data_IF_995873100707
#
_entry.id   IF_995873100707
#
_cell.length_a   1.000
_cell.length_b   1.000
_cell.length_c   1.000
_cell.angle_alpha   90.00
_cell.angle_beta   90.00
_cell.angle_gamma   90.00
#
_symmetry.space_group_name_H-M   'P 1'
#
loop_
_entity.id
_entity.type
_entity.pdbx_description
1 polymer ?
#
# COMPACT_ATOMS: atom_id res chain seq x y z
N UNK A 1 -40.02 -7.16 33.07
CA UNK A 1 -40.54 -7.14 31.17
C UNK A 1 -39.91 -8.50 30.62
N UNK A 2 -41.24 -9.00 30.70
CA UNK A 2 -41.27 -10.36 29.51
C UNK A 2 -40.75 -10.21 28.42
N UNK A 3 -39.58 -11.48 28.12
CA UNK A 3 -39.32 -11.34 26.48
C UNK A 3 -40.03 -12.93 25.94
N UNK A 4 -40.66 -12.87 25.41
CA UNK A 4 -41.52 -13.71 24.78
C UNK A 4 -40.45 -14.72 23.59
N UNK A 5 -40.02 -16.29 23.19
CA UNK A 5 -39.15 -16.82 22.66
C UNK A 5 -40.24 -17.52 21.18
N UNK A 6 -40.28 -16.87 19.89
CA UNK A 6 -40.90 -17.58 18.98
C UNK A 6 -40.31 -18.20 18.28
N UNK A 7 -40.36 -19.95 18.35
CA UNK A 7 -40.20 -21.36 17.55
C UNK A 7 -40.45 -20.57 16.18
N UNK A 8 -39.91 -20.05 15.05
CA UNK A 8 -40.39 -20.93 13.56
C UNK A 8 -40.04 -22.05 13.29
N UNK A 9 -40.90 -22.88 12.61
CA UNK A 9 -40.87 -24.14 12.04
C UNK A 9 -40.79 -23.53 9.96
N UNK A 10 -39.39 -24.22 9.63
CA UNK A 10 -39.35 -23.91 8.02
C UNK A 10 -39.82 -25.32 7.71
N UNK A 11 -41.07 -25.39 6.62
CA UNK A 11 -41.24 -26.73 5.89
C UNK A 11 -40.57 -26.53 4.99
N UNK A 12 -40.32 -28.03 4.75
CA UNK A 12 -39.87 -28.59 3.44
C UNK A 12 -40.76 -28.70 2.05
N UNK A 13 -40.45 -27.94 0.99
CA UNK A 13 -41.00 -28.18 -0.09
C UNK A 13 -40.23 -28.78 -1.03
N UNK A 14 -40.66 -29.42 -1.07
CA UNK A 14 -40.24 -30.38 -2.97
C UNK A 14 -40.56 -30.55 -3.83
N UNK A 15 -39.95 -30.11 -4.59
CA UNK A 15 -40.64 -29.48 -6.18
C UNK A 15 -40.08 -30.05 -7.40
N UNK A 16 -40.44 -31.40 -7.91
CA UNK A 16 -39.70 -32.03 -8.82
C UNK A 16 -40.25 -31.51 -9.94
N UNK A 17 -39.58 -31.80 -11.55
CA UNK A 17 -39.74 -32.07 -12.87
C UNK A 17 -39.88 -30.91 -13.36
N UNK A 18 -39.42 -30.57 -14.46
CA UNK A 18 -39.57 -31.33 -15.76
C UNK A 18 -38.36 -30.58 -16.52
N UNK A 19 -38.28 -31.79 -18.15
CA UNK A 19 -36.38 -31.86 -18.35
C UNK A 19 -36.76 -31.06 -19.56
N UNK A 20 -35.59 -29.93 -19.87
CA UNK A 20 -35.28 -28.90 -21.42
C UNK A 20 -34.11 -29.76 -21.68
N UNK A 21 -34.78 -29.69 -23.23
CA UNK A 21 -33.12 -30.00 -24.15
C UNK A 21 -32.01 -29.30 -24.13
N UNK A 22 -31.11 -30.03 -23.68
CA UNK A 22 -29.25 -29.41 -23.60
C UNK A 22 -29.42 -28.79 -24.84
N UNK A 23 -29.02 -27.42 -24.84
CA UNK A 23 -28.55 -26.41 -25.68
C UNK A 23 -27.35 -26.69 -25.65
N UNK A 24 -26.31 -26.57 -26.90
CA UNK A 24 -25.28 -26.82 -27.54
C UNK A 24 -24.03 -25.93 -26.13
N UNK A 25 -23.00 -26.34 -25.62
CA UNK A 25 -21.90 -25.45 -25.20
C UNK A 25 -21.76 -24.00 -25.64
N UNK A 26 -22.58 -23.03 -25.33
CA UNK A 26 -22.27 -21.45 -25.98
C UNK A 26 -20.72 -21.62 -25.21
N UNK A 27 -19.93 -21.47 -26.18
CA UNK A 27 -18.58 -20.91 -26.24
C UNK A 27 -18.99 -19.35 -25.27
N UNK A 28 -18.61 -20.29 -24.20
CA UNK A 28 -18.36 -18.51 -22.79
C UNK A 28 -17.28 -17.62 -23.95
N UNK A 29 -18.19 -16.22 -24.01
CA UNK A 29 -16.72 -15.43 -24.45
C UNK A 29 -15.47 -14.95 -24.25
N UNK A 30 -14.47 -15.43 -24.88
CA UNK A 30 -13.36 -15.43 -24.44
C UNK A 30 -12.82 -13.92 -23.96
N UNK A 31 -13.44 -13.79 -22.31
CA UNK A 31 -13.19 -12.22 -22.27
C UNK A 31 -11.42 -12.34 -21.92
N UNK A 32 -11.18 -11.62 -23.36
CA UNK A 32 -9.85 -10.72 -23.50
C UNK A 32 -9.51 -10.09 -22.03
N UNK A 33 -8.39 -10.29 -21.44
CA UNK A 33 -8.26 -10.13 -19.66
C UNK A 33 -7.43 -8.68 -20.09
N UNK A 34 -8.02 -7.69 -19.69
CA UNK A 34 -7.33 -6.34 -19.82
C UNK A 34 -6.00 -6.45 -18.75
N UNK A 35 -5.24 -5.52 -19.94
CA UNK A 35 -3.62 -6.14 -18.79
C UNK A 35 -3.38 -5.61 -17.71
N UNK A 36 -2.95 -6.30 -16.86
CA UNK A 36 -2.85 -6.25 -15.47
C UNK A 36 -1.95 -5.10 -15.27
N UNK A 37 -2.86 -4.12 -14.13
CA UNK A 37 -2.22 -2.42 -13.91
C UNK A 37 -0.51 -3.18 -13.15
N UNK A 38 0.51 -2.64 -13.81
CA UNK A 38 1.81 -2.45 -12.58
C UNK A 38 2.00 -1.54 -11.89
N UNK A 39 3.23 -1.55 -11.27
CA UNK A 39 3.31 -0.18 -10.33
C UNK A 39 2.79 0.36 -8.93
N UNK A 40 2.45 1.44 -8.77
CA UNK A 40 1.57 1.63 -7.45
C UNK A 40 -0.15 0.88 -7.85
N UNK A 41 0.01 1.10 -8.70
CA UNK A 41 -2.07 1.25 -9.30
C UNK A 41 -2.33 -0.12 -9.05
N UNK A 42 -1.31 -1.44 -9.72
CA UNK A 42 -1.63 -2.36 -9.41
C UNK A 42 -1.54 -2.95 -8.40
N UNK A 43 -0.43 -2.38 -7.71
CA UNK A 43 -0.54 -2.87 -6.29
C UNK A 43 -2.08 -2.62 -5.19
N UNK A 44 -2.51 -1.71 -5.81
CA UNK A 44 -3.77 -0.91 -4.91
C UNK A 44 -4.50 -1.64 -5.27
N UNK A 45 -5.10 -2.56 -6.44
CA UNK A 45 -6.04 -3.42 -7.09
C UNK A 45 -5.93 -4.58 -6.74
N UNK A 46 -4.39 -4.93 -5.59
CA UNK A 46 -4.44 -6.46 -5.36
C UNK A 46 -4.67 -5.84 -4.05
N UNK A 47 -5.39 -5.16 -3.43
CA UNK A 47 -5.65 -4.89 -1.85
C UNK A 47 -7.32 -4.48 -1.74
N UNK A 48 -7.94 -5.25 -0.63
CA UNK A 48 -9.38 -4.86 -0.28
C UNK A 48 -9.71 -3.74 0.23
N UNK A 49 -10.16 -2.88 -0.77
CA UNK A 49 -10.72 -1.59 0.05
C UNK A 49 -11.44 -1.73 1.66
N UNK A 50 -11.62 -1.00 2.91
CA UNK A 50 -12.14 -1.13 3.87
C UNK A 50 -11.54 -0.33 5.07
N UNK A 51 -11.86 -0.37 5.97
CA UNK A 51 -11.37 1.34 7.09
C UNK A 51 -9.87 1.24 7.16
N UNK A 52 -9.63 -0.19 7.42
CA UNK A 52 -7.87 -0.34 8.11
C UNK A 52 -6.79 0.09 7.14
N UNK A 53 -7.37 -0.47 5.71
CA UNK A 53 -6.59 -0.62 4.86
C UNK A 53 -6.34 0.82 4.01
N UNK A 54 -7.46 1.76 4.14
CA UNK A 54 -7.32 3.42 4.22
C UNK A 54 -6.93 4.18 4.66
N UNK A 55 -6.43 3.50 5.92
CA UNK A 55 -5.73 4.56 7.33
C UNK A 55 -4.02 4.56 6.54
N UNK A 56 -3.53 3.46 5.91
CA UNK A 56 -2.36 3.48 5.33
C UNK A 56 -1.92 2.36 4.73
N UNK A 57 -1.73 3.01 3.41
CA UNK A 57 -0.67 2.18 2.51
C UNK A 57 0.63 2.17 2.40
N UNK A 58 1.42 0.80 2.15
CA UNK A 58 2.77 0.98 1.38
C UNK A 58 3.21 0.48 0.65
N UNK A 59 3.92 0.99 -0.21
CA UNK A 59 4.34 0.12 -1.32
C UNK A 59 5.72 0.95 -1.85
N UNK A 60 6.73 -0.28 -2.46
CA UNK A 60 7.86 -0.08 -2.83
C UNK A 60 8.17 -1.29 -4.08
N UNK A 61 8.25 -0.86 -5.19
CA UNK A 61 9.21 -1.71 -6.27
C UNK A 61 11.07 -1.50 -5.60
N UNK A 62 11.71 -2.40 -5.01
CA UNK A 62 12.72 -3.17 -4.68
C UNK A 62 13.18 -3.15 -5.73
N UNK A 63 13.10 -3.13 -6.96
CA UNK A 63 14.05 -3.49 -8.37
C UNK A 63 14.59 -2.05 -8.64
N UNK A 64 13.98 -1.05 -8.34
CA UNK A 64 14.07 0.30 -8.80
C UNK A 64 14.82 1.03 -7.65
N UNK A 65 14.83 0.74 -6.46
CA UNK A 65 14.88 1.10 -5.16
C UNK A 65 16.78 0.53 -5.12
N UNK A 66 16.89 -0.90 -5.13
CA UNK A 66 18.04 -1.35 -5.42
C UNK A 66 19.29 -0.49 -6.52
N UNK A 67 18.26 0.12 -7.15
CA UNK A 67 19.75 1.10 -8.13
C UNK A 67 19.95 1.86 -7.42
N UNK A 68 19.78 2.54 -6.38
CA UNK A 68 20.05 3.78 -5.43
C UNK A 68 21.59 3.34 -4.66
N UNK A 69 22.24 4.29 -5.09
CA UNK A 69 23.39 3.88 -3.96
C UNK A 69 23.18 4.42 -2.70
N UNK A 70 22.11 5.73 -1.94
CA UNK A 70 22.09 5.28 -0.92
C UNK A 70 20.34 4.65 -0.72
N UNK A 71 20.13 3.49 0.47
CA UNK A 71 18.62 3.23 0.29
C UNK A 71 18.07 3.65 1.78
N UNK A 72 18.78 4.31 2.67
CA UNK A 72 18.96 4.36 3.86
C UNK A 72 17.49 4.88 4.15
N UNK A 73 16.66 5.52 4.03
CA UNK A 73 15.59 6.09 3.49
C UNK A 73 14.12 5.44 3.55
N UNK A 74 14.31 4.18 2.95
CA UNK A 74 13.73 3.18 2.22
C UNK A 74 13.44 1.87 3.11
N UNK A 75 14.01 1.98 4.19
CA UNK A 75 14.08 0.84 5.20
C UNK A 75 12.90 0.88 5.78
N UNK A 76 11.97 0.07 5.32
CA UNK A 76 10.70 -0.27 5.89
C UNK A 76 9.88 -0.12 4.83
N UNK A 77 9.47 0.58 3.62
CA UNK A 77 8.74 1.56 2.76
C UNK A 77 8.35 -0.24 2.64
N UNK A 78 7.08 -0.36 2.29
CA UNK A 78 6.23 -1.44 1.92
C UNK A 78 6.39 -2.81 2.93
N UNK A 79 7.68 -2.66 3.59
CA UNK A 79 8.26 -3.64 4.34
C UNK A 79 7.94 -3.62 5.83
N UNK A 80 7.37 -2.72 6.55
CA UNK A 80 7.68 -1.81 7.78
C UNK A 80 7.31 -3.20 8.86
N UNK A 81 6.45 -3.84 8.83
CA UNK A 81 6.66 -4.94 9.94
C UNK A 81 7.58 -6.27 10.13
N UNK A 82 8.85 -6.39 8.87
CA UNK A 82 9.27 -7.80 8.57
C UNK A 82 10.85 -7.07 8.74
N UNK A 83 11.36 -5.81 8.68
CA UNK A 83 12.52 -5.20 8.82
C UNK A 83 13.25 -5.31 10.21
N UNK A 84 12.89 -5.70 10.86
CA UNK A 84 13.31 -5.62 11.78
C UNK A 84 14.24 -6.79 12.21
N UNK A 85 13.77 -7.81 11.59
CA UNK A 85 14.39 -9.50 11.18
C UNK A 85 15.05 -9.84 10.08
N UNK A 86 15.62 -9.19 9.30
CA UNK A 86 15.82 -9.94 7.69
C UNK A 86 16.78 -11.49 8.39
N UNK A 87 17.54 -11.17 8.90
CA UNK A 87 18.59 -12.33 10.11
C UNK A 87 17.55 -13.62 9.76
N UNK A 88 16.85 -13.26 10.99
CA UNK A 88 15.67 -14.72 11.57
C UNK A 88 14.64 -14.73 10.11
N UNK A 89 14.10 -14.25 9.49
CA UNK A 89 13.63 -14.38 8.64
C UNK A 89 14.35 -15.48 7.24
N UNK A 90 15.70 -15.20 7.19
CA UNK A 90 16.73 -16.20 6.18
C UNK A 90 17.15 -17.70 7.22
N UNK A 91 17.39 -17.51 8.56
CA UNK A 91 17.78 -19.03 9.19
C UNK A 91 16.15 -19.15 9.19
N UNK A 92 15.23 -18.79 9.57
CA UNK A 92 14.37 -19.63 10.11
C UNK A 92 12.89 -20.19 8.72
N UNK A 93 13.37 -19.56 7.68
CA UNK A 93 12.17 -19.49 6.63
C UNK A 93 12.97 -19.71 4.79
N UNK A 94 14.44 -19.72 5.03
CA UNK A 94 14.90 -19.94 4.06
C UNK A 94 14.52 -18.14 2.75
N UNK A 95 13.85 -17.32 3.83
CA UNK A 95 13.79 -15.86 2.87
C UNK A 95 14.69 -14.76 2.67
N UNK A 96 15.42 -14.87 1.14
CA UNK A 96 16.42 -13.97 1.07
C UNK A 96 15.12 -12.26 1.42
N UNK A 97 15.55 -11.53 2.05
CA UNK A 97 14.58 -10.84 1.38
C UNK A 97 14.90 -9.48 0.30
N UNK A 98 16.24 -9.48 0.07
CA UNK A 98 17.02 -9.12 -1.33
C UNK A 98 16.59 -9.77 -2.66
N UNK A 99 15.92 -10.50 -2.33
CA UNK A 99 15.00 -11.80 -3.55
C UNK A 99 14.14 -10.65 -4.30
N UNK A 100 13.18 -10.03 -3.15
CA UNK A 100 12.20 -9.85 -3.37
C UNK A 100 11.98 -8.34 -4.27
N UNK A 101 10.96 -8.58 -5.29
CA UNK A 101 11.10 -7.54 -6.30
C UNK A 101 10.19 -6.31 -5.66
N UNK A 102 8.92 -6.41 -5.70
CA UNK A 102 7.57 -5.42 -4.27
C UNK A 102 8.03 -5.81 -3.11
N UNK A 103 7.18 -4.92 -2.47
CA UNK A 103 6.29 -4.81 -1.03
C UNK A 103 5.62 -3.68 -1.03
N UNK A 104 4.37 -4.28 -0.46
CA UNK A 104 2.88 -3.92 0.23
C UNK A 104 2.26 -3.79 1.73
N UNK A 105 2.70 -2.51 2.53
CA UNK A 105 2.07 -3.15 3.54
C UNK A 105 0.69 -2.27 3.26
N UNK A 106 -0.47 -2.85 4.25
CA UNK A 106 -1.45 -2.62 4.12
C UNK A 106 -2.04 -2.24 5.82
N UNK A 107 -3.07 -1.19 5.89
CA UNK A 107 -2.90 -1.16 7.48
C UNK A 107 -2.07 -0.32 8.29
N UNK A 108 -2.62 0.45 9.87
CA UNK A 108 -1.52 0.70 10.18
C UNK A 108 -1.41 -0.30 11.43
N UNK A 109 -0.16 -0.54 12.33
CA UNK A 109 0.51 -1.33 13.38
C UNK A 109 -1.04 -1.13 14.60
N UNK A 110 -1.41 -2.36 15.07
CA UNK A 110 -0.57 -3.83 15.04
C UNK A 110 -1.33 -4.52 14.10
N UNK A 111 -2.69 -3.86 13.68
CA UNK A 111 -3.51 -4.69 12.39
C UNK A 111 -3.07 -4.52 11.12
N UNK A 112 -1.91 -4.41 10.80
CA UNK A 112 -1.22 -3.94 9.56
C UNK A 112 -0.70 -5.65 8.79
N UNK A 113 -1.37 -5.87 7.37
CA UNK A 113 -0.50 -6.64 6.63
C UNK A 113 0.20 -6.64 5.36
N UNK A 114 1.28 -7.34 5.51
CA UNK A 114 2.27 -6.88 4.24
C UNK A 114 2.32 -8.60 3.34
N UNK A 115 2.80 -8.16 2.25
CA UNK A 115 2.86 -8.91 0.52
C UNK A 115 4.39 -8.73 0.56
N UNK A 116 5.09 -9.66 -0.22
CA UNK A 116 6.49 -9.53 -0.56
C UNK A 116 6.49 -10.51 -1.95
N UNK A 117 6.37 -9.67 -3.33
CA UNK A 117 6.31 -10.59 -4.49
C UNK A 117 7.98 -10.44 -5.19
N UNK A 118 7.91 -11.41 -5.62
CA UNK A 118 9.66 -12.09 -6.05
C UNK A 118 9.70 -13.60 -6.01
N UNK A 119 10.97 -14.06 -6.87
CA UNK A 119 11.43 -15.57 -6.61
C UNK A 119 12.08 -15.79 -4.96
N UNK A 120 10.93 -16.91 -4.84
CA UNK A 120 11.17 -17.69 -3.30
C UNK A 120 10.91 -19.22 -3.26
N UNK A 121 11.54 -19.98 -2.68
CA UNK A 121 10.75 -21.10 -2.67
C UNK A 121 9.70 -21.85 -1.77
N UNK A 122 8.80 -21.58 -2.18
CA UNK A 122 7.35 -21.19 -1.39
C UNK A 122 6.97 -23.14 -0.82
N UNK A 123 7.54 -24.02 -1.44
CA UNK A 123 7.38 -25.27 -0.71
C UNK A 123 8.49 -25.55 0.54
N UNK A 124 9.65 -25.04 0.77
CA UNK A 124 10.50 -24.70 1.62
C UNK A 124 9.81 -23.65 2.69
N UNK A 125 9.61 -22.64 2.31
CA UNK A 125 8.46 -21.64 3.12
C UNK A 125 7.50 -22.41 4.14
N UNK A 126 6.52 -22.98 3.18
CA UNK A 126 5.41 -23.85 3.78
C UNK A 126 5.82 -25.13 4.88
N UNK A 127 7.24 -25.75 4.39
CA UNK A 127 7.48 -26.39 4.98
C UNK A 127 8.58 -26.09 6.66
N UNK A 128 8.74 -24.69 6.26
CA UNK A 128 9.31 -24.13 7.66
C UNK A 128 8.25 -23.88 8.55
N UNK A 129 7.25 -23.15 7.95
CA UNK A 129 6.07 -23.11 8.59
C UNK A 129 5.32 -23.80 9.44
N UNK A 130 4.94 -25.12 8.59
CA UNK A 130 4.37 -26.44 9.44
C UNK A 130 5.16 -26.76 10.53
N UNK A 131 6.87 -26.97 10.35
CA UNK A 131 7.74 -27.71 11.56
C UNK A 131 7.70 -26.27 12.99
N UNK A 132 6.85 -25.22 12.96
CA UNK A 132 7.21 -24.70 14.09
C UNK A 132 7.90 -24.09 14.48
N UNK A 133 9.43 -24.54 14.38
CA UNK A 133 10.88 -23.84 14.49
C UNK A 133 10.75 -22.76 13.96
N UNK A 134 10.04 -22.11 13.18
CA UNK A 134 10.03 -21.06 12.52
C UNK A 134 9.01 -20.07 12.69
N UNK A 135 8.10 -19.68 13.47
CA UNK A 135 7.09 -18.98 13.74
C UNK A 135 7.80 -17.29 14.10
N UNK A 136 7.79 -16.48 13.53
CA UNK A 136 8.83 -15.29 14.20
C UNK A 136 7.79 -14.93 15.01
N UNK A 137 7.89 -14.46 15.71
CA UNK A 137 7.30 -13.73 17.02
C UNK A 137 6.36 -12.55 17.00
N UNK A 138 7.14 -11.82 16.07
CA UNK A 138 6.50 -10.40 14.95
C UNK A 138 5.34 -10.93 13.94
N UNK A 139 5.34 -12.46 13.77
CA UNK A 139 4.04 -12.85 13.07
C UNK A 139 2.90 -14.07 13.55
N UNK A 140 1.58 -13.80 14.05
CA UNK A 140 1.02 -15.14 13.98
C UNK A 140 0.27 -16.04 12.73
N UNK A 141 0.65 -14.93 11.39
CA UNK A 141 0.25 -15.54 10.23
C UNK A 141 0.89 -15.29 9.17
N UNK A 142 1.43 -16.35 8.36
CA UNK A 142 2.26 -16.25 7.06
C UNK A 142 1.82 -17.45 6.30
N UNK A 143 1.77 -17.01 4.87
CA UNK A 143 0.97 -17.50 3.99
C UNK A 143 1.82 -17.32 2.47
N UNK A 144 2.88 -18.29 1.98
CA UNK A 144 3.29 -18.80 0.79
C UNK A 144 2.60 -18.64 -0.32
N UNK A 145 2.66 -18.75 -1.53
CA UNK A 145 1.81 -19.58 -2.46
C UNK A 145 2.69 -18.80 -3.63
N UNK A 146 3.12 -19.33 -4.81
CA UNK A 146 3.92 -19.20 -5.77
C UNK A 146 4.84 -18.20 -5.47
N UNK A 147 4.82 -17.08 -5.97
CA UNK A 147 6.08 -16.13 -6.18
C UNK A 147 5.50 -14.93 -4.77
N UNK A 148 4.51 -15.46 -4.31
CA UNK A 148 3.51 -14.33 -3.11
C UNK A 148 4.03 -14.74 -1.72
N UNK A 149 4.56 -14.34 -1.09
CA UNK A 149 4.62 -14.01 0.87
C UNK A 149 3.93 -13.48 0.97
N UNK A 150 2.42 -13.53 1.94
CA UNK A 150 1.46 -12.92 3.27
C UNK A 150 2.28 -13.04 3.96
N UNK A 151 1.99 -11.68 4.81
CA UNK A 151 2.38 -11.91 6.59
C UNK A 151 1.41 -11.00 7.14
N UNK A 152 0.95 -10.93 8.57
CA UNK A 152 0.23 -10.35 9.36
C UNK A 152 0.02 -10.65 11.10
N UNK A 153 -0.12 -10.19 12.00
CA UNK A 153 -0.42 -10.45 13.15
C UNK A 153 -1.60 -11.05 12.87
N UNK A 154 -2.46 -10.82 12.32
CA UNK A 154 -3.70 -11.99 12.29
C UNK A 154 -4.52 -12.79 10.98
N UNK A 155 -4.34 -13.76 11.39
CA UNK A 155 -5.03 -14.28 9.60
C UNK A 155 -5.77 -14.13 8.90
N UNK A 156 -7.18 -13.34 9.44
CA UNK A 156 -7.78 -12.58 8.45
C UNK A 156 -7.88 -11.33 7.89
N UNK A 157 -6.28 -10.38 8.33
CA UNK A 157 -5.91 -9.52 7.29
C UNK A 157 -4.95 -10.30 6.52
N UNK A 158 -5.18 -11.24 6.08
CA UNK A 158 -3.98 -11.76 5.00
C UNK A 158 -5.10 -11.61 4.14
N UNK A 159 -6.07 -12.33 3.92
CA UNK A 159 -7.75 -11.80 3.50
C UNK A 159 -7.42 -10.76 2.61
N UNK A 160 -7.06 -9.35 3.21
CA UNK A 160 -6.95 -7.91 2.81
C UNK A 160 -6.09 -8.09 1.29
N UNK A 161 -5.66 -9.23 0.66
CA UNK A 161 -4.65 -9.24 -0.45
C UNK A 161 -5.32 -10.27 -1.34
N UNK A 162 -6.84 -10.07 -1.62
CA UNK A 162 -7.29 -10.74 -2.35
C UNK A 162 -7.64 -9.40 -4.07
N UNK A 163 -7.18 -10.20 -4.84
CA UNK A 163 -8.17 -9.79 -6.33
C UNK A 163 -9.31 -9.61 -6.62
N UNK A 164 -9.48 -8.34 -6.93
CA UNK A 164 -11.08 -8.82 -7.38
C UNK A 164 -12.25 -7.11 -7.18
N UNK A 165 -13.17 -7.03 -7.10
CA UNK A 165 -13.97 -5.67 -6.87
C UNK A 165 -13.78 -5.26 -5.31
N UNK A 166 -14.18 -4.15 -5.47
CA UNK A 166 -13.45 -3.15 -4.01
C UNK A 166 -12.59 -3.20 -3.57
N UNK A 167 -11.20 -2.69 -4.20
CA UNK A 167 -9.94 -2.89 -4.28
C UNK A 167 -9.80 -0.87 -3.79
N UNK A 168 -8.67 -0.68 -3.37
CA UNK A 168 -8.10 0.18 -2.97
C UNK A 168 -8.01 0.98 -3.86
N UNK A 169 -7.96 0.51 -5.54
CA UNK A 169 -7.75 0.80 -6.73
C UNK A 169 -8.85 2.12 -7.26
N UNK A 170 -10.18 1.26 -6.52
CA UNK A 170 -11.45 2.20 -6.93
C UNK A 170 -12.24 2.64 -5.79
N UNK A 171 -11.23 3.04 -4.91
CA UNK A 171 -11.29 3.89 -3.66
C UNK A 171 -10.87 5.76 -4.10
N UNK A 172 -11.68 6.47 -4.50
CA UNK A 172 -11.74 7.86 -4.58
C UNK A 172 -10.57 8.41 -4.17
N UNK A 173 -10.43 8.15 -3.12
CA UNK A 173 -9.00 9.23 -2.26
C UNK A 173 -7.91 8.34 -2.83
N UNK A 174 -8.10 7.10 -2.61
CA UNK A 174 -6.87 6.07 -3.04
C UNK A 174 -6.10 6.65 -4.41
N UNK A 175 -6.99 6.62 -5.05
CA UNK A 175 -6.85 6.54 -6.62
C UNK A 175 -6.54 8.05 -6.87
N UNK A 176 -7.18 9.26 -6.20
CA UNK A 176 -6.51 10.25 -5.97
C UNK A 176 -5.00 10.73 -5.99
N UNK A 177 -5.05 10.39 -4.84
CA UNK A 177 -3.11 10.13 -4.15
C UNK A 177 -2.64 9.08 -5.22
N UNK A 178 -2.78 8.21 -5.56
CA UNK A 178 -2.18 7.10 -6.85
C UNK A 178 -1.63 8.05 -8.04
N UNK A 179 -3.35 8.65 -8.89
CA UNK A 179 -3.29 9.87 -9.58
C UNK A 179 -2.37 10.86 -9.49
N UNK A 180 -1.79 11.34 -8.25
CA UNK A 180 -1.29 12.81 -8.23
C UNK A 180 0.43 12.08 -8.22
N UNK A 181 0.44 11.12 -7.01
CA UNK A 181 1.86 10.51 -7.29
C UNK A 181 2.31 9.91 -8.92
N UNK A 182 1.78 9.43 -9.65
CA UNK A 182 2.00 8.76 -11.03
C UNK A 182 3.19 7.25 -10.55
N UNK A 183 3.63 7.23 -11.57
CA UNK A 183 4.40 5.91 -11.63
C UNK A 183 5.67 6.52 -10.41
N UNK A 184 5.64 5.65 -9.21
CA UNK A 184 6.57 5.75 -8.28
C UNK A 184 7.08 4.40 -7.74
N UNK A 185 8.78 4.76 -7.97
CA UNK A 185 9.13 3.45 -7.17
C UNK A 185 9.17 3.08 -5.78
N UNK A 186 8.52 4.00 -5.14
CA UNK A 186 8.06 3.72 -2.94
C UNK A 186 6.86 4.79 -3.25
N UNK A 187 5.81 4.56 -2.53
CA UNK A 187 4.80 5.65 -1.93
C UNK A 187 4.81 4.98 -0.53
N UNK A 188 3.81 6.13 -0.01
CA UNK A 188 3.25 5.59 1.39
C UNK A 188 2.44 6.77 1.52
N UNK A 189 0.72 6.29 1.45
CA UNK A 189 -0.61 6.97 1.30
C UNK A 189 -1.38 6.65 2.53
N UNK A 190 -1.95 7.88 2.75
CA UNK A 190 -2.71 7.84 4.01
C UNK A 190 -3.76 8.70 3.59
N UNK A 191 -4.89 9.04 4.73
CA UNK A 191 -6.54 9.30 4.44
C UNK A 191 -6.36 11.34 3.87
N UNK A 192 -4.93 11.66 3.64
CA UNK A 192 -5.53 13.01 4.32
C UNK A 192 -3.75 13.71 2.84
N UNK A 193 -2.97 12.69 2.59
CA UNK A 193 -1.40 12.67 2.64
C UNK A 193 -0.93 11.90 2.05
N UNK A 194 -0.37 12.04 1.15
CA UNK A 194 0.57 10.52 0.46
C UNK A 194 2.83 11.27 0.09
N UNK A 195 3.17 10.67 -0.22
CA UNK A 195 4.35 10.98 -0.41
C UNK A 195 5.16 9.55 -0.62
N UNK A 196 5.99 10.06 -2.06
CA UNK A 196 6.35 9.11 -3.04
C UNK A 196 7.84 9.97 -3.45
N UNK A 197 8.11 8.83 -4.37
CA UNK A 197 9.53 9.11 -4.75
C UNK A 197 9.41 8.34 -6.33
N UNK A 198 10.29 9.23 -7.40
CA UNK A 198 10.77 8.98 -8.43
C UNK A 198 11.89 8.46 -8.87
N UNK A 199 12.39 7.58 -9.26
CA UNK A 199 13.84 7.08 -10.06
C UNK A 199 13.85 6.97 -11.41
N UNK A 200 14.61 8.13 -11.79
CA UNK A 200 14.81 8.12 -13.47
C UNK A 200 15.91 7.73 -13.60
N UNK A 201 16.86 7.79 -12.78
CA UNK A 201 18.17 7.06 -12.30
C UNK A 201 18.65 7.21 -11.09
N UNK A 202 20.48 6.29 -11.25
CA UNK A 202 21.16 5.71 -9.86
C UNK A 202 20.88 7.24 -8.81
N UNK A 203 21.36 8.91 -9.73
CA UNK A 203 21.59 10.07 -8.80
C UNK A 203 20.12 10.76 -9.67
N UNK A 204 19.26 10.72 -10.11
CA UNK A 204 17.77 11.43 -10.46
C UNK A 204 16.87 10.82 -9.92
N UNK A 205 16.18 11.42 -8.57
CA UNK A 205 15.53 10.96 -7.95
C UNK A 205 14.44 12.05 -7.59
N UNK A 206 13.37 12.16 -7.97
CA UNK A 206 12.23 12.99 -7.76
C UNK A 206 10.99 12.77 -6.05
N UNK A 207 11.67 13.62 -5.53
CA UNK A 207 10.68 13.01 -4.34
C UNK A 207 9.39 13.85 -4.09
N UNK A 208 8.03 13.39 -3.86
CA UNK A 208 6.79 13.90 -4.19
C UNK A 208 5.75 13.90 -2.93
N UNK A 209 5.01 14.64 -2.69
CA UNK A 209 3.97 15.32 -1.86
C UNK A 209 2.83 15.25 -2.67
N UNK A 210 1.43 14.54 -2.10
CA UNK A 210 0.54 15.31 -2.37
C UNK A 210 -0.65 14.81 -1.15
N UNK A 211 -0.86 16.06 -1.35
CA UNK A 211 -2.02 16.73 -0.40
C UNK A 211 -3.47 16.88 -0.60
N UNK A 212 -4.39 16.27 -0.36
CA UNK A 212 -5.72 16.39 -0.88
C UNK A 212 -6.54 17.67 0.09
N UNK A 213 -7.28 18.38 -1.16
CA UNK A 213 -8.02 19.23 -0.66
C UNK A 213 -9.62 18.81 -0.49
N UNK A 214 -10.60 19.61 0.34
CA UNK A 214 -11.89 19.08 0.43
C UNK A 214 -12.30 19.16 -1.44
N UNK A 215 -12.33 20.45 -2.26
CA UNK A 215 -12.35 20.71 -3.24
C UNK A 215 -11.24 20.75 -4.68
N UNK A 216 -11.72 21.05 -5.85
CA UNK A 216 -10.64 21.82 -6.88
C UNK A 216 -10.10 23.00 -6.14
N UNK A 217 -11.32 23.83 -6.01
CA UNK A 217 -11.28 25.44 -5.51
C UNK A 217 -10.16 25.55 -4.11
N UNK A 218 -10.24 24.71 -3.24
CA UNK A 218 -9.49 24.98 -1.78
C UNK A 218 -8.37 24.85 -1.81
N UNK A 219 -8.04 23.28 -2.95
CA UNK A 219 -6.70 23.27 -3.49
C UNK A 219 -5.59 24.37 -4.03
N UNK A 220 -6.73 25.49 -4.55
CA UNK A 220 -5.76 25.99 -4.99
C UNK A 220 -5.59 27.35 -3.90
N UNK A 221 -6.53 27.94 -2.81
CA UNK A 221 -5.69 28.24 -1.89
C UNK A 221 -4.94 27.53 -0.86
N UNK A 222 -5.42 26.35 -0.49
CA UNK A 222 -4.26 25.44 -0.33
C UNK A 222 -2.53 25.61 -0.46
N UNK A 223 -2.35 25.42 -1.74
CA UNK A 223 -1.32 25.50 -2.64
C UNK A 223 -0.80 26.86 -2.11
N UNK A 224 -1.23 28.17 -2.19
CA UNK A 224 -0.86 29.22 -1.98
C UNK A 224 -0.16 29.47 0.03
N UNK A 225 -0.84 28.69 0.43
CA UNK A 225 -0.88 28.54 2.06
C UNK A 225 0.44 27.46 2.35
N UNK A 226 0.89 26.24 1.24
CA UNK A 226 1.96 25.50 0.93
C UNK A 226 3.21 26.46 0.94
N UNK A 227 3.22 27.04 0.15
CA UNK A 227 4.47 27.85 -0.74
C UNK A 227 4.54 28.85 0.27
N UNK A 228 3.44 29.07 1.36
CA UNK A 228 4.35 30.37 1.93
C UNK A 228 4.90 29.55 3.15
N UNK A 229 4.27 28.44 3.75
CA UNK A 229 5.24 27.23 4.97
C UNK A 229 6.25 26.57 4.61
N UNK A 230 6.36 26.58 2.95
CA UNK A 230 7.36 25.85 2.48
C UNK A 230 8.50 26.95 3.26
N UNK A 231 8.70 28.21 2.65
CA UNK A 231 9.68 29.42 2.53
C UNK A 231 10.11 29.32 3.96
N UNK A 232 9.77 28.89 4.85
CA UNK A 232 10.19 29.24 6.45
C UNK A 232 9.67 28.65 7.37
N UNK A 233 8.56 27.75 7.28
CA UNK A 233 8.12 26.81 8.66
C UNK A 233 9.57 25.60 8.84
N UNK A 234 9.00 25.07 9.70
CA UNK A 234 9.52 23.76 10.30
C UNK A 234 8.16 22.95 10.08
N UNK A 235 8.87 21.37 10.13
CA UNK A 235 8.23 20.41 9.92
C UNK A 235 8.14 20.39 11.94
N UNK A 236 6.63 19.70 12.09
CA UNK A 236 6.29 19.18 13.33
C UNK A 236 7.67 18.33 14.58
N UNK A 237 8.62 17.60 14.16
CA UNK A 237 9.74 17.05 14.17
C UNK A 237 10.96 18.18 14.37
N UNK A 238 10.80 19.63 14.14
CA UNK A 238 11.71 20.75 13.82
C UNK A 238 12.31 20.86 12.72
N UNK A 239 12.08 20.18 12.01
CA UNK A 239 13.17 19.91 11.21
C UNK A 239 13.45 21.29 9.66
N UNK A 240 13.99 22.24 9.19
CA UNK A 240 13.09 23.28 8.23
C UNK A 240 12.99 22.09 6.54
N UNK A 241 11.59 22.77 6.33
CA UNK A 241 11.28 22.55 5.23
C UNK A 241 12.03 22.27 4.00
N UNK A 242 12.40 23.70 3.97
CA UNK A 242 13.85 23.54 2.96
C UNK A 242 14.90 22.39 2.96
N UNK A 243 15.14 21.44 3.96
CA UNK A 243 15.61 20.35 4.15
C UNK A 243 14.92 19.00 4.05
N UNK A 244 13.78 18.96 3.65
CA UNK A 244 12.87 18.20 3.52
C UNK A 244 12.46 18.20 2.22
N UNK A 245 11.91 19.48 1.32
CA UNK A 245 11.95 19.23 0.01
C UNK A 245 12.89 20.95 -0.29
N UNK A 246 13.71 20.27 -1.21
CA UNK A 246 14.62 21.60 -1.34
C UNK A 246 14.56 22.07 -2.44
N UNK A 247 14.09 23.41 -2.77
CA UNK A 247 13.59 24.08 -3.95
C UNK A 247 12.41 23.44 -4.38
N UNK A 248 10.95 23.22 -4.07
CA UNK A 248 9.80 22.62 -4.11
C UNK A 248 9.60 23.72 -5.59
N UNK A 249 8.71 22.43 -5.95
CA UNK A 249 7.38 22.81 -6.82
C UNK A 249 6.01 22.52 -6.14
N UNK A 250 5.42 23.51 -6.25
CA UNK A 250 3.74 23.16 -6.22
C UNK A 250 2.87 23.51 -7.30
N UNK A 251 2.13 22.45 -7.63
CA UNK A 251 0.93 22.21 -8.29
C UNK A 251 -0.10 21.44 -7.85
N UNK A 252 -1.66 22.30 -8.48
CA UNK A 252 -2.92 21.77 -8.33
C UNK A 252 -3.09 20.51 -9.19
N UNK A 253 -3.14 19.48 -8.84
CA UNK A 253 -3.72 17.81 -9.78
C UNK A 253 -5.09 17.46 -9.34
N UNK A 254 -6.23 18.22 -9.91
CA UNK A 254 -7.37 18.38 -9.47
C UNK A 254 -7.93 18.97 -8.55
N UNK A 255 -8.21 17.86 -7.50
CA UNK A 255 -8.86 18.36 -5.96
C UNK A 255 -7.46 18.03 -5.17
N UNK A 256 -6.17 17.83 -5.68
CA UNK A 256 -4.90 17.57 -4.74
C UNK A 256 -4.06 18.72 -4.99
N UNK A 257 -2.88 18.76 -4.02
CA UNK A 257 -1.97 19.96 -4.25
C UNK A 257 -0.19 18.76 -4.31
N UNK A 258 0.16 18.87 -5.23
CA UNK A 258 1.34 18.30 -5.68
C UNK A 258 2.17 19.01 -5.29
N UNK A 259 3.37 18.56 -4.27
CA UNK A 259 4.89 19.25 -4.34
C UNK A 259 5.68 18.25 -4.80
N UNK A 260 6.53 18.74 -5.93
CA UNK A 260 7.53 18.11 -6.09
C UNK A 260 9.05 18.50 -5.74
N UNK A 261 10.11 17.76 -5.32
CA UNK A 261 11.51 18.30 -5.40
C UNK A 261 12.73 17.24 -5.60
N UNK A 262 13.09 17.78 -6.58
CA UNK A 262 14.43 17.09 -6.86
C UNK A 262 15.30 16.96 -5.48
N UNK A 263 15.67 15.44 -5.29
CA UNK A 263 16.32 15.18 -3.73
C UNK A 263 17.99 14.60 -3.92
N UNK A 264 18.86 15.43 -2.96
CA UNK A 264 20.36 14.60 -2.66
C UNK A 264 20.21 13.22 -2.39
N UNK A 265 19.03 12.88 -1.67
CA UNK A 265 18.78 11.87 -0.95
C UNK A 265 17.34 11.31 -1.24
N UNK A 266 16.87 10.23 -1.68
CA UNK A 266 15.52 9.77 -2.00
C UNK A 266 14.92 9.24 -1.25
N UNK A 267 13.63 9.56 -0.86
CA UNK A 267 12.86 9.18 0.17
C UNK A 267 12.61 9.86 1.50
N UNK A 268 13.34 11.03 1.30
CA UNK A 268 13.22 11.96 2.27
C UNK A 268 12.40 12.45 2.80
N UNK A 269 10.92 12.58 1.73
CA UNK A 269 9.56 12.60 2.13
C UNK A 269 9.19 11.48 2.76
N UNK A 270 9.66 10.67 2.56
CA UNK A 270 8.71 9.05 2.80
C UNK A 270 9.09 9.25 4.59
N UNK A 271 10.36 9.68 4.66
CA UNK A 271 10.65 9.53 6.00
C UNK A 271 10.08 10.51 6.65
N UNK A 272 9.80 11.65 6.07
CA UNK A 272 9.06 13.02 6.92
C UNK A 272 7.51 12.40 6.75
N UNK A 273 6.94 11.68 6.04
CA UNK A 273 5.88 10.82 6.35
C UNK A 273 5.45 10.02 7.32
N UNK A 274 6.29 8.89 7.58
CA UNK A 274 6.05 8.09 8.55
C UNK A 274 6.73 8.85 10.29
N UNK A 275 7.25 10.20 10.22
CA UNK A 275 6.95 10.71 11.49
C UNK A 275 5.98 11.96 11.31
N UNK A 276 4.68 11.70 10.76
CA UNK A 276 3.62 12.41 10.54
C UNK A 276 4.18 13.96 10.21
N UNK A 277 5.03 14.29 10.03
CA UNK A 277 5.60 16.04 9.34
C UNK A 277 4.75 16.41 8.27
N UNK A 278 4.15 15.43 7.17
CA UNK A 278 3.19 15.91 5.87
C UNK A 278 1.81 15.81 6.60
N UNK A 279 1.66 15.16 7.41
CA UNK A 279 -0.35 15.21 7.34
C UNK A 279 -0.27 16.45 8.31
N UNK A 280 0.54 17.58 8.92
CA UNK A 280 0.36 18.73 9.34
C UNK A 280 1.00 19.50 8.71
N UNK A 281 1.32 19.62 7.37
CA UNK A 281 1.18 20.86 6.70
C UNK A 281 0.35 21.58 5.84
N UNK A 282 -1.01 20.86 6.18
CA UNK A 282 -1.97 21.86 6.08
C UNK A 282 -2.52 22.78 7.10
N UNK A 283 -2.34 22.47 8.44
CA UNK A 283 -2.75 22.85 9.12
C UNK A 283 -1.88 23.99 10.25
N UNK A 284 -1.05 24.57 9.11
CA UNK A 284 -0.57 25.81 10.21
C UNK A 284 -1.32 27.09 9.69
N UNK A 285 -2.17 27.17 10.71
CA UNK A 285 -2.26 28.40 11.46
C UNK A 285 -1.58 29.13 11.99
#
# INVERSE_FOLDING_TARGET
MKRSVGVLAIACLALTACGEKPAAPNASPSSTAAPKATGLTGALAGVRANDSTRERFEYADLTKIKQLKDTKNFGMVGSSQITESPKKLKDLLALDLAAFEEAVTAGKAPAAAGRLRGPFDSAAVNSAIANKAAKPEAFSAVRAAGSELLYSSAAAQLDWFAEGAGSLAEDKTMAAHAGCLGDVAAAAIGPIASAGVRIDGKDDTTDLICLKAHSPEDAAEMKIQIEATLKGAKTSSGTPWSRVVPKPTVDVVGDTVRITSTSAAAGTVIAAFAKGDIERLPLFE
#
